data_IF_578282793456
#
_entry.id   IF_578282793456
#
_cell.length_a   1.000
_cell.length_b   1.000
_cell.length_c   1.000
_cell.angle_alpha   90.00
_cell.angle_beta   90.00
_cell.angle_gamma   90.00
#
_symmetry.space_group_name_H-M   'P 1'
#
loop_
_entity.id
_entity.type
_entity.pdbx_description
1 polymer ?
#
# COMPACT_ATOMS: atom_id res chain seq x y z
N UNK A 1 28.68 11.32 -7.71
CA UNK A 1 27.59 10.85 -8.39
C UNK A 1 27.09 11.84 -9.42
N UNK A 2 25.91 10.87 -10.12
CA UNK A 2 25.16 11.81 -10.67
C UNK A 2 24.37 12.54 -9.71
N UNK A 3 23.14 13.71 -10.28
CA UNK A 3 22.12 14.13 -9.62
C UNK A 3 21.37 14.10 -10.92
N UNK A 4 20.01 13.79 -9.84
CA UNK A 4 18.64 13.66 -10.36
C UNK A 4 17.80 14.50 -9.62
N UNK A 5 16.86 15.09 -10.66
CA UNK A 5 15.93 16.10 -10.03
C UNK A 5 14.63 15.10 -10.50
N UNK A 6 13.49 14.93 -9.08
CA UNK A 6 12.57 14.17 -8.91
C UNK A 6 11.60 14.20 -9.01
N UNK A 7 11.72 15.97 -9.26
CA UNK A 7 9.74 16.53 -9.59
C UNK A 7 9.10 16.44 -7.92
N UNK A 8 9.82 15.68 -6.69
CA UNK A 8 8.66 15.76 -5.95
C UNK A 8 9.03 17.03 -4.93
N UNK A 9 8.37 18.00 -4.62
CA UNK A 9 8.46 18.81 -3.68
C UNK A 9 7.75 18.94 -2.89
N UNK A 10 8.18 18.16 -1.68
CA UNK A 10 7.94 18.24 -0.21
C UNK A 10 7.29 19.65 0.52
N UNK A 11 6.09 19.56 1.23
CA UNK A 11 5.47 20.91 2.01
C UNK A 11 6.78 21.25 2.82
N UNK A 12 7.24 22.68 3.38
CA UNK A 12 8.28 23.27 3.82
C UNK A 12 8.21 22.61 5.36
N UNK A 13 6.58 22.60 5.58
CA UNK A 13 6.47 21.95 7.25
C UNK A 13 7.11 21.05 7.39
N UNK A 14 7.18 19.66 6.52
CA UNK A 14 7.53 18.71 6.78
C UNK A 14 9.12 17.99 6.55
N UNK A 15 9.49 19.86 6.31
CA UNK A 15 11.11 19.16 6.22
C UNK A 15 11.87 19.96 7.04
N UNK A 16 13.25 18.98 7.78
CA UNK A 16 14.46 19.57 8.11
C UNK A 16 15.04 19.85 6.35
N UNK A 17 16.12 20.76 6.15
CA UNK A 17 16.34 21.41 5.01
C UNK A 17 17.93 20.63 5.10
N UNK A 18 17.89 20.36 5.86
CA UNK A 18 19.62 19.72 6.19
C UNK A 18 19.30 17.96 6.52
N UNK A 19 18.40 17.77 6.28
CA UNK A 19 18.41 16.37 6.54
C UNK A 19 18.79 15.92 4.97
N UNK A 20 20.09 14.49 5.09
CA UNK A 20 20.10 13.71 3.95
C UNK A 20 19.85 12.49 4.56
N UNK A 21 18.71 12.48 3.51
CA UNK A 21 18.51 10.38 3.42
C UNK A 21 18.99 9.82 2.85
N UNK A 22 19.70 9.09 3.59
CA UNK A 22 20.60 7.55 2.76
C UNK A 22 20.17 6.11 2.56
N UNK A 23 19.95 5.67 1.39
CA UNK A 23 19.53 4.36 1.06
C UNK A 23 20.56 3.72 0.47
N UNK A 24 20.07 2.29 -0.15
CA UNK A 24 21.44 1.43 -0.86
C UNK A 24 21.55 1.70 -1.96
N UNK A 25 22.92 2.68 -1.87
CA UNK A 25 23.33 3.41 -3.37
C UNK A 25 23.06 4.26 -3.79
N UNK A 26 22.09 4.78 -3.05
CA UNK A 26 21.63 6.49 -3.05
C UNK A 26 21.36 7.41 -2.34
N UNK A 27 21.64 8.75 -2.36
CA UNK A 27 21.12 9.61 -0.93
C UNK A 27 19.85 10.29 -2.14
N UNK A 28 19.21 10.84 -0.99
CA UNK A 28 18.09 11.93 -1.49
C UNK A 28 18.71 13.33 -0.54
N UNK A 29 18.86 14.65 -0.78
CA UNK A 29 19.10 15.56 -0.13
C UNK A 29 17.78 16.64 -0.57
N UNK A 30 17.26 17.34 0.14
CA UNK A 30 15.98 18.47 0.07
C UNK A 30 17.21 19.84 -0.01
N UNK A 31 16.73 20.18 -1.63
CA UNK A 31 17.22 21.42 -1.78
C UNK A 31 16.45 22.55 -2.37
N UNK A 32 16.81 23.47 -2.12
CA UNK A 32 15.63 24.88 -2.76
C UNK A 32 15.71 24.98 -3.94
N UNK A 33 14.60 25.49 -4.80
CA UNK A 33 14.53 25.75 -6.21
C UNK A 33 13.81 26.88 -6.38
N UNK A 34 14.02 27.64 -7.65
CA UNK A 34 13.61 28.55 -7.82
C UNK A 34 12.41 27.75 -9.25
N UNK A 35 11.32 27.98 -9.12
CA UNK A 35 10.05 27.20 -9.59
C UNK A 35 9.02 28.29 -9.87
N UNK A 36 8.75 28.30 -11.34
CA UNK A 36 8.12 29.27 -11.40
C UNK A 36 6.24 28.44 -11.86
N UNK A 37 6.01 27.20 -10.76
CA UNK A 37 4.48 26.47 -10.72
C UNK A 37 3.90 27.69 -10.20
N UNK A 38 2.67 27.60 -9.87
CA UNK A 38 1.82 28.53 -9.36
C UNK A 38 1.40 28.63 -8.31
N UNK A 39 1.52 27.16 -7.51
CA UNK A 39 1.52 27.00 -6.02
C UNK A 39 3.12 27.10 -5.48
N UNK A 40 3.78 27.29 -6.09
CA UNK A 40 5.36 27.20 -5.20
C UNK A 40 5.33 28.12 -4.54
N UNK A 41 5.76 28.27 -3.32
CA UNK A 41 6.30 29.28 -2.24
C UNK A 41 7.41 29.65 -2.56
N UNK A 42 7.97 30.99 -1.96
CA UNK A 42 9.11 31.17 -2.40
C UNK A 42 10.03 30.72 -2.00
N UNK A 43 9.68 30.11 -0.48
CA UNK A 43 10.44 28.74 0.00
C UNK A 43 10.55 27.10 -0.60
N UNK A 44 10.62 26.58 -1.88
CA UNK A 44 10.10 25.58 -2.44
C UNK A 44 11.34 24.59 -2.12
N UNK A 45 11.26 23.95 -1.63
CA UNK A 45 12.50 22.56 -1.72
C UNK A 45 12.18 21.15 -2.79
N UNK A 46 12.57 20.79 -3.30
CA UNK A 46 12.85 19.45 -3.93
C UNK A 46 13.51 18.52 -3.52
N UNK A 47 12.98 17.46 -3.38
CA UNK A 47 13.85 16.06 -2.97
C UNK A 47 15.11 16.01 -4.35
N UNK A 48 16.18 16.08 -4.14
CA UNK A 48 17.19 15.35 -4.99
C UNK A 48 17.97 14.11 -4.52
N UNK A 49 17.98 13.25 -6.30
CA UNK A 49 18.10 12.31 -5.90
C UNK A 49 19.71 12.28 -6.51
N UNK A 50 20.72 11.70 -5.63
CA UNK A 50 22.07 11.74 -6.39
C UNK A 50 22.29 9.54 -6.00
N UNK A 51 22.87 9.37 -7.19
CA UNK A 51 23.33 7.62 -7.48
C UNK A 51 24.51 8.07 -8.71
N UNK A 52 25.14 6.90 -8.40
CA UNK A 52 26.13 6.33 -9.49
C UNK A 52 25.98 5.77 -10.87
N UNK A 53 24.61 5.63 -10.89
CA UNK A 53 24.20 5.34 -12.39
C UNK A 53 22.56 5.80 -12.37
N UNK A 54 21.76 5.57 -13.62
CA UNK A 54 20.26 5.55 -14.13
C UNK A 54 19.80 4.71 -13.28
N UNK A 55 20.62 3.68 -13.78
CA UNK A 55 19.62 2.52 -13.57
C UNK A 55 19.39 2.62 -11.70
N UNK A 56 20.49 2.87 -11.06
CA UNK A 56 20.29 3.20 -9.58
C UNK A 56 19.25 4.50 -9.46
N UNK A 57 19.60 5.05 -9.72
CA UNK A 57 18.67 6.54 -9.49
C UNK A 57 17.52 5.89 -10.06
N UNK A 58 16.91 5.37 -11.08
CA UNK A 58 15.56 4.91 -11.36
C UNK A 58 14.90 3.95 -10.15
N UNK A 59 15.53 2.80 -9.73
CA UNK A 59 15.02 1.81 -8.84
C UNK A 59 14.93 3.14 -7.64
N UNK A 60 15.59 3.99 -7.30
CA UNK A 60 15.44 4.38 -5.59
C UNK A 60 14.57 5.86 -6.08
N UNK A 61 13.86 6.30 -7.24
CA UNK A 61 12.66 6.71 -7.39
C UNK A 61 11.66 5.94 -7.53
N UNK A 62 11.32 4.92 -8.02
CA UNK A 62 9.93 4.43 -7.87
C UNK A 62 10.11 3.46 -6.95
N UNK A 63 11.33 3.13 -5.99
CA UNK A 63 10.49 2.64 -4.11
C UNK A 63 10.18 3.99 -3.76
N UNK A 64 11.12 5.38 -3.82
CA UNK A 64 10.47 6.32 -3.14
C UNK A 64 8.92 6.40 -3.33
N UNK A 65 8.45 6.73 -4.56
CA UNK A 65 7.08 6.59 -5.32
C UNK A 65 6.17 5.71 -4.80
N UNK A 66 6.49 4.52 -4.47
CA UNK A 66 5.46 3.64 -3.50
C UNK A 66 5.74 3.51 -2.40
N UNK A 67 6.68 4.32 -1.32
CA UNK A 67 7.06 4.32 0.11
C UNK A 67 5.44 5.62 0.05
N UNK A 68 5.76 6.29 -0.78
CA UNK A 68 5.08 7.62 -0.88
C UNK A 68 3.58 7.54 -1.12
N UNK A 69 3.25 6.86 -2.02
CA UNK A 69 2.04 5.98 -2.18
C UNK A 69 1.36 5.17 -0.81
N UNK A 70 2.68 4.23 0.03
CA UNK A 70 2.22 3.70 1.07
C UNK A 70 1.42 4.46 2.06
N UNK A 71 2.60 5.34 2.50
CA UNK A 71 2.20 6.77 3.56
C UNK A 71 1.13 7.42 2.88
N UNK A 72 0.32 7.80 1.70
CA UNK A 72 -0.69 8.69 1.70
C UNK A 72 -1.81 7.97 1.08
N UNK A 73 -1.74 6.28 1.60
CA UNK A 73 -3.17 5.86 1.19
C UNK A 73 -3.58 5.30 -0.12
N UNK A 74 -2.78 5.71 -1.37
CA UNK A 74 -2.85 5.08 -2.72
C UNK A 74 -2.80 6.39 -3.63
N UNK A 75 -2.64 7.81 -3.07
CA UNK A 75 -2.92 8.71 -3.79
C UNK A 75 -1.85 8.89 -4.81
N UNK A 76 -0.61 8.47 -4.93
CA UNK A 76 0.27 8.43 -5.91
C UNK A 76 -0.12 6.90 -6.92
N UNK A 77 -0.90 7.34 -7.86
CA UNK A 77 -0.67 6.44 -8.63
C UNK A 77 -0.37 6.84 -9.99
N UNK A 78 -0.17 7.78 -10.38
CA UNK A 78 1.19 8.64 -11.99
C UNK A 78 2.26 8.82 -11.58
N UNK A 79 3.18 8.42 -11.26
CA UNK A 79 4.69 9.11 -11.04
C UNK A 79 5.29 8.60 -12.87
N UNK A 80 6.45 9.67 -13.01
CA UNK A 80 6.80 9.69 -13.81
C UNK A 80 8.09 8.37 -13.56
N UNK A 81 7.79 7.81 -15.14
CA UNK A 81 8.86 6.32 -14.37
C UNK A 81 10.32 5.85 -14.43
N UNK A 82 11.19 7.66 -14.48
CA UNK A 82 12.38 7.71 -14.18
C UNK A 82 12.54 9.19 -13.79
N UNK A 83 13.74 9.47 -12.68
CA UNK A 83 14.50 10.83 -12.41
C UNK A 83 15.26 11.33 -13.43
N UNK A 84 15.04 12.91 -13.51
CA UNK A 84 15.66 13.73 -14.71
C UNK A 84 17.20 13.82 -14.19
N UNK A 85 18.36 13.06 -14.79
CA UNK A 85 19.97 13.44 -15.09
C UNK A 85 19.85 15.10 -15.36
N UNK A 86 20.73 15.94 -14.23
CA UNK A 86 20.92 16.72 -14.97
C UNK A 86 22.18 16.95 -15.61
N UNK A 87 22.44 15.78 -16.17
CA UNK A 87 23.67 15.83 -16.88
C UNK A 87 23.05 15.85 -18.38
N UNK A 88 23.80 16.07 -19.37
CA UNK A 88 22.80 16.26 -20.51
C UNK A 88 23.18 15.19 -21.68
N UNK A 89 24.11 14.59 -21.25
CA UNK A 89 24.51 13.53 -21.82
C UNK A 89 23.72 12.49 -21.36
N UNK A 90 23.94 11.99 -19.98
CA UNK A 90 22.72 10.95 -19.61
C UNK A 90 21.10 11.29 -20.38
N UNK A 91 20.92 12.38 -20.19
CA UNK A 91 19.73 12.95 -20.46
C UNK A 91 18.92 12.90 -22.23
N UNK A 92 20.24 12.89 -22.90
CA UNK A 92 19.98 12.54 -24.52
C UNK A 92 19.95 11.12 -24.39
N UNK A 93 21.17 10.25 -23.84
CA UNK A 93 20.83 8.81 -23.85
C UNK A 93 19.07 8.09 -23.21
N UNK A 94 18.59 8.93 -22.43
CA UNK A 94 17.06 8.39 -21.87
C UNK A 94 16.23 8.93 -22.91
N UNK A 95 16.54 10.25 -23.70
CA UNK A 95 15.14 10.40 -24.75
C UNK A 95 15.21 9.09 -25.66
N UNK A 96 17.18 8.84 -26.08
CA UNK A 96 16.90 8.05 -26.87
C UNK A 96 16.37 6.83 -26.95
N UNK A 97 16.72 6.18 -25.59
CA UNK A 97 16.21 5.01 -25.74
C UNK A 97 14.24 4.76 -25.16
N UNK A 98 13.97 5.89 -24.21
CA UNK A 98 12.45 5.70 -24.18
C UNK A 98 11.42 6.91 -24.30
N UNK A 99 11.90 7.36 -25.43
CA UNK A 99 11.62 8.39 -25.96
C UNK A 99 11.13 9.82 -25.75
N UNK A 100 10.91 10.83 -26.22
CA UNK A 100 10.12 12.20 -25.95
C UNK A 100 9.52 12.12 -24.49
N UNK A 101 8.64 10.82 -25.04
CA UNK A 101 6.96 11.01 -23.84
C UNK A 101 7.61 10.56 -22.22
N UNK A 102 8.94 9.91 -22.40
CA UNK A 102 9.26 9.33 -20.63
C UNK A 102 9.64 10.82 -20.23
N UNK A 103 9.77 12.09 -21.11
CA UNK A 103 10.06 13.02 -20.10
C UNK A 103 9.14 14.30 -19.89
N UNK A 104 8.02 14.04 -20.39
CA UNK A 104 6.87 14.83 -19.29
C UNK A 104 7.08 14.69 -17.82
N UNK A 105 7.24 16.29 -17.53
CA UNK A 105 7.54 16.02 -15.91
C UNK A 105 6.28 16.12 -15.30
N UNK A 106 5.92 14.80 -14.68
CA UNK A 106 4.65 15.29 -13.40
C UNK A 106 5.71 15.45 -12.19
N UNK A 107 5.45 16.94 -11.81
CA UNK A 107 6.00 17.27 -10.90
C UNK A 107 5.04 16.96 -9.83
N UNK A 108 5.23 16.40 -8.40
CA UNK A 108 4.05 16.08 -7.73
C UNK A 108 4.58 16.91 -6.27
N UNK A 109 3.33 17.51 -6.10
CA UNK A 109 3.56 18.11 -4.73
C UNK A 109 2.63 17.52 -3.78
N UNK A 110 3.19 16.57 -2.77
CA UNK A 110 2.20 15.78 -2.14
C UNK A 110 2.70 15.62 -0.58
N UNK A 111 1.89 15.54 0.44
CA UNK A 111 2.32 15.37 1.68
C UNK A 111 3.22 14.16 1.93
N UNK A 112 4.14 14.14 2.69
CA UNK A 112 4.39 13.14 3.51
C UNK A 112 5.69 12.52 2.40
N UNK A 113 6.51 13.65 1.57
CA UNK A 113 7.82 13.05 0.77
C UNK A 113 8.98 12.85 1.80
N UNK A 114 9.01 13.52 2.52
CA UNK A 114 10.04 12.85 3.30
C UNK A 114 9.82 11.32 4.01
N UNK A 115 8.68 11.38 4.76
CA UNK A 115 8.16 10.06 4.83
C UNK A 115 8.63 9.15 4.49
N UNK A 116 8.21 8.98 2.70
CA UNK A 116 8.72 8.27 1.94
C UNK A 116 9.89 8.12 1.62
N UNK A 117 10.46 9.10 1.85
CA UNK A 117 11.82 9.02 1.17
C UNK A 117 12.88 8.04 2.29
N UNK A 118 12.26 8.06 3.28
CA UNK A 118 12.96 7.32 4.55
C UNK A 118 12.37 6.08 4.30
N UNK A 119 11.05 5.55 4.58
CA UNK A 119 10.37 4.10 4.35
C UNK A 119 11.06 3.72 3.13
N UNK A 120 11.45 4.16 1.90
CA UNK A 120 12.15 3.70 0.62
C UNK A 120 13.33 3.43 1.08
N UNK A 121 14.52 4.33 1.73
CA UNK A 121 15.75 4.32 2.31
C UNK A 121 15.59 2.86 3.48
N UNK A 122 14.91 2.60 4.39
CA UNK A 122 14.71 1.06 4.87
C UNK A 122 14.68 0.29 4.20
N UNK A 123 13.69 0.44 3.25
CA UNK A 123 13.62 -0.59 2.28
C UNK A 123 14.47 -0.75 1.37
N UNK A 124 15.13 0.20 1.14
CA UNK A 124 16.11 -0.42 0.09
C UNK A 124 17.87 -1.48 0.14
N UNK A 125 17.49 -1.55 2.03
CA UNK A 125 18.64 -3.40 1.77
C UNK A 125 17.86 -4.49 1.25
N UNK A 126 16.76 -4.21 1.57
CA UNK A 126 15.99 -6.00 1.54
C UNK A 126 15.19 -5.70 0.20
N UNK A 127 15.44 -6.88 -0.95
CA UNK A 127 14.39 -6.85 -2.00
C UNK A 127 13.14 -7.64 -1.50
N UNK A 128 13.49 -8.49 -0.47
CA UNK A 128 11.43 -8.58 -0.19
C UNK A 128 10.69 -7.36 0.37
N UNK A 129 11.28 -6.26 1.02
CA UNK A 129 10.90 -4.62 1.19
C UNK A 129 10.40 -4.03 -0.17
N UNK A 130 11.31 -4.13 -1.02
CA UNK A 130 11.20 -3.83 -2.40
C UNK A 130 10.31 -4.34 -3.34
N UNK A 131 10.01 -5.36 -3.12
CA UNK A 131 8.97 -6.07 -3.99
C UNK A 131 7.62 -5.80 -3.48
N UNK A 132 7.54 -6.01 -2.15
CA UNK A 132 6.30 -5.66 -0.99
C UNK A 132 5.80 -4.20 -1.58
N UNK A 133 6.83 -3.07 -1.40
CA UNK A 133 6.46 -2.11 -2.00
C UNK A 133 5.92 -1.43 -3.41
N UNK A 134 6.69 -2.28 -3.94
CA UNK A 134 6.36 -2.03 -5.67
C UNK A 134 4.74 -2.62 -5.68
N UNK A 135 4.76 -3.90 -5.37
CA UNK A 135 3.78 -4.77 -5.16
C UNK A 135 2.39 -3.68 -4.75
N UNK A 136 2.73 -3.27 -4.00
CA UNK A 136 1.67 -2.25 -2.71
C UNK A 136 1.04 -1.48 -3.87
N UNK A 137 1.98 -0.57 -4.31
CA UNK A 137 1.78 0.77 -5.25
C UNK A 137 1.17 -0.22 -6.29
N UNK A 138 1.52 -0.72 -6.94
CA UNK A 138 0.63 -1.81 -8.09
C UNK A 138 -0.49 -2.11 -7.76
N UNK A 139 -0.67 -2.63 -6.67
CA UNK A 139 -2.29 -2.76 -5.96
C UNK A 139 -2.99 -1.48 -6.19
N UNK A 140 -2.47 -0.36 -5.82
CA UNK A 140 -3.05 0.60 -5.77
C UNK A 140 -3.70 1.25 -6.63
N UNK A 141 -2.49 1.32 -7.81
CA UNK A 141 -2.71 1.31 -9.54
C UNK A 141 -4.22 0.54 -10.20
N UNK A 142 -4.24 -0.34 -9.24
CA UNK A 142 -5.53 -1.12 -9.75
C UNK A 142 -6.51 -0.37 -9.58
N UNK A 143 -6.84 -0.57 -8.00
CA UNK A 143 -7.66 -0.44 -7.48
C UNK A 143 -7.05 0.39 -5.71
N UNK A 144 -7.76 1.73 -5.73
CA UNK A 144 -7.17 2.35 -4.21
C UNK A 144 -8.65 3.11 -4.24
N UNK A 145 -9.80 3.53 -2.99
CA UNK A 145 -10.04 4.24 -2.25
C UNK A 145 -9.60 5.18 -1.71
N UNK A 146 -9.89 6.62 -2.30
CA UNK A 146 -9.32 7.74 -0.75
C UNK A 146 -9.64 7.49 0.58
N UNK A 147 -9.05 7.86 1.30
CA UNK A 147 -9.58 7.43 3.07
C UNK A 147 -10.68 8.40 3.39
N UNK A 148 -11.08 9.22 2.75
CA UNK A 148 -12.32 9.81 2.97
C UNK A 148 -13.43 8.99 2.45
N UNK A 149 -13.79 7.92 1.39
CA UNK A 149 -14.57 7.17 0.81
C UNK A 149 -14.71 6.16 1.61
N UNK A 150 -13.74 5.81 2.49
CA UNK A 150 -14.14 5.07 3.44
C UNK A 150 -14.08 5.10 5.27
N UNK A 151 -14.20 6.72 5.31
CA UNK A 151 -14.53 6.99 6.21
C UNK A 151 -15.63 7.06 7.07
N UNK A 152 -16.41 6.59 8.11
CA UNK A 152 -17.59 6.54 8.44
C UNK A 152 -18.80 7.63 8.64
N UNK A 153 -18.20 8.71 8.31
CA UNK A 153 -18.53 10.09 8.58
C UNK A 153 -19.19 10.54 7.20
N UNK A 154 -18.05 10.47 6.05
CA UNK A 154 -18.63 10.67 4.96
C UNK A 154 -19.46 9.85 3.95
N UNK A 155 -19.25 8.85 4.25
CA UNK A 155 -19.82 7.56 3.49
C UNK A 155 -21.69 8.01 3.11
N UNK A 156 -21.62 8.63 2.59
CA UNK A 156 -23.59 9.18 2.81
C UNK A 156 -23.90 7.77 1.63
N UNK A 157 -23.15 7.40 0.53
CA UNK A 157 -23.86 6.55 -0.11
C UNK A 157 -22.37 5.37 -0.08
N UNK A 158 -23.52 3.83 0.31
CA UNK A 158 -22.35 3.06 0.02
C UNK A 158 -21.93 2.23 -1.05
N UNK A 159 -21.06 2.13 -1.20
CA UNK A 159 -20.18 1.00 -2.19
C UNK A 159 -20.43 -0.26 -2.26
N UNK A 160 -21.84 -0.44 -2.56
CA UNK A 160 -22.18 -1.68 -2.85
C UNK A 160 -21.71 -2.52 -3.77
N UNK A 161 -22.57 -3.79 -4.15
CA UNK A 161 -22.05 -4.46 -5.50
C UNK A 161 -21.82 -3.69 -7.06
N UNK A 162 -21.22 -3.85 -7.41
CA UNK A 162 -20.84 -2.70 -9.21
C UNK A 162 -21.41 -3.95 -9.84
N UNK A 163 -21.97 -3.76 -11.02
CA UNK A 163 -22.92 -4.44 -11.62
C UNK A 163 -21.87 -4.12 -13.24
N UNK A 164 -21.07 -3.83 -13.56
CA UNK A 164 -19.87 -3.88 -14.06
C UNK A 164 -18.94 -5.00 -13.98
N UNK A 165 -18.38 -6.08 -15.15
CA UNK A 165 -17.34 -6.92 -15.26
C UNK A 165 -16.31 -6.66 -15.35
N UNK A 166 -15.29 -5.51 -15.83
CA UNK A 166 -14.16 -5.13 -15.56
C UNK A 166 -13.76 -4.55 -13.96
N UNK A 167 -14.91 -3.90 -13.47
CA UNK A 167 -14.55 -3.84 -11.85
C UNK A 167 -14.38 -5.02 -11.30
N UNK A 168 -15.06 -5.93 -11.84
CA UNK A 168 -14.96 -7.26 -10.69
C UNK A 168 -13.66 -8.07 -10.73
N UNK A 169 -13.02 -7.89 -12.16
CA UNK A 169 -11.75 -8.27 -12.51
C UNK A 169 -10.75 -7.33 -12.31
N UNK A 170 -10.94 -5.86 -11.90
CA UNK A 170 -10.54 -4.96 -10.94
C UNK A 170 -10.28 -4.99 -9.83
N UNK A 171 -11.25 -5.54 -8.98
CA UNK A 171 -11.48 -5.87 -7.45
C UNK A 171 -10.76 -7.35 -7.22
N UNK A 172 -11.12 -8.45 -7.92
CA UNK A 172 -10.01 -9.68 -7.83
C UNK A 172 -9.03 -9.34 -7.55
N UNK A 173 -8.35 -9.17 -8.81
CA UNK A 173 -6.91 -8.21 -9.53
C UNK A 173 -6.37 -7.73 -8.23
N UNK A 174 -7.02 -6.73 -7.00
CA UNK A 174 -6.34 -5.72 -6.35
C UNK A 174 -6.04 -6.89 -5.50
N UNK A 175 -7.37 -7.78 -5.03
CA UNK A 175 -7.01 -8.17 -3.57
C UNK A 175 -5.93 -9.50 -3.91
N UNK A 176 -5.91 -10.27 -5.06
CA UNK A 176 -4.48 -10.89 -5.48
C UNK A 176 -3.08 -10.18 -5.31
N UNK A 177 -3.28 -9.05 -5.56
CA UNK A 177 -1.89 -7.92 -5.64
C UNK A 177 -1.64 -7.90 -4.33
N UNK A 178 -2.57 -7.00 -3.77
CA UNK A 178 -2.82 -6.60 -2.24
C UNK A 178 -1.88 -8.10 -1.18
N UNK A 179 -3.01 -8.98 -1.47
CA UNK A 179 -2.37 -10.09 -0.63
C UNK A 179 -1.26 -10.74 -0.81
N UNK A 180 -0.60 -10.61 -2.27
CA UNK A 180 1.17 -10.70 -2.42
C UNK A 180 1.77 -9.98 -1.75
N UNK A 181 1.70 -9.29 -1.10
CA UNK A 181 2.13 -8.21 -0.49
C UNK A 181 2.65 -8.73 0.80
N UNK A 182 1.70 -9.64 1.78
CA UNK A 182 2.12 -10.27 2.42
C UNK A 182 2.68 -11.35 2.38
N UNK A 183 2.33 -12.17 1.49
CA UNK A 183 3.04 -13.54 1.29
C UNK A 183 4.93 -13.03 0.89
N UNK A 184 4.70 -11.49 0.40
CA UNK A 184 6.02 -11.14 0.15
C UNK A 184 6.66 -11.05 1.61
N UNK A 185 5.88 -10.33 2.03
CA UNK A 185 6.57 -10.22 3.85
C UNK A 185 6.66 -11.42 4.39
N UNK A 186 6.07 -12.50 4.34
CA UNK A 186 6.20 -14.12 4.85
C UNK A 186 5.13 -13.76 5.99
N UNK A 187 4.19 -13.14 5.94
CA UNK A 187 3.41 -13.16 7.07
C UNK A 187 1.63 -13.61 6.59
N UNK A 188 1.59 -14.39 5.56
CA UNK A 188 0.25 -15.24 5.36
C UNK A 188 0.60 -16.52 6.27
N UNK A 189 -0.87 -16.92 6.52
CA UNK A 189 -1.30 -18.12 7.07
C UNK A 189 -0.76 -19.16 6.46
N UNK A 190 0.09 -20.12 6.63
CA UNK A 190 0.95 -21.17 5.89
C UNK A 190 0.41 -22.46 6.73
N UNK A 191 -0.93 -22.90 5.73
CA UNK A 191 -2.05 -23.66 6.26
C UNK A 191 -1.74 -24.78 5.24
N UNK A 192 -2.13 -26.19 5.04
CA UNK A 192 -2.22 -26.93 3.96
C UNK A 192 -3.74 -28.33 4.39
N UNK A 193 -3.98 -28.80 3.44
CA UNK A 193 -4.87 -30.01 3.83
C UNK A 193 -4.34 -31.16 4.74
N UNK A 194 -3.11 -31.22 5.15
CA UNK A 194 -2.95 -32.03 6.22
C UNK A 194 -2.36 -31.45 7.58
N UNK A 195 -2.22 -29.61 7.52
CA UNK A 195 -2.57 -29.08 8.51
C UNK A 195 -3.38 -28.09 8.43
N UNK A 196 -4.47 -27.69 8.88
CA UNK A 196 -5.41 -26.62 8.14
C UNK A 196 -5.53 -25.82 9.20
N UNK A 197 -5.67 -24.59 8.40
CA UNK A 197 -5.81 -23.57 9.68
C UNK A 197 -6.89 -23.26 10.80
N UNK A 198 -8.11 -24.25 10.63
CA UNK A 198 -8.93 -24.10 11.51
C UNK A 198 -9.27 -25.72 11.66
N UNK A 199 -9.29 -25.98 13.40
CA UNK A 199 -9.60 -27.35 13.41
C UNK A 199 -10.92 -27.41 14.37
N UNK A 200 -12.60 -27.86 13.91
CA UNK A 200 -13.88 -27.55 14.75
C UNK A 200 -13.79 -26.49 14.80
N UNK A 201 -13.72 -25.18 14.02
CA UNK A 201 -14.12 -24.11 14.47
C UNK A 201 -12.64 -23.21 14.67
N UNK A 202 -11.92 -23.41 15.60
CA UNK A 202 -11.17 -23.04 16.54
C UNK A 202 -9.47 -22.82 15.55
N UNK A 203 -8.51 -22.28 16.30
CA UNK A 203 -7.39 -21.97 15.37
C UNK A 203 -6.67 -23.64 15.42
N UNK A 204 -6.26 -23.96 14.54
CA UNK A 204 -5.08 -25.14 14.91
C UNK A 204 -3.87 -24.75 15.30
N UNK A 205 -3.41 -24.94 16.41
CA UNK A 205 -1.88 -24.72 17.66
C UNK A 205 -0.85 -24.64 16.69
N UNK A 206 -0.25 -25.58 16.06
CA UNK A 206 0.54 -24.79 15.37
C UNK A 206 0.78 -24.00 14.00
N UNK A 207 -0.09 -23.80 13.57
CA UNK A 207 -0.36 -22.76 12.54
C UNK A 207 -0.76 -21.56 13.34
N UNK A 208 -1.27 -21.38 14.96
CA UNK A 208 -1.28 -20.25 15.58
C UNK A 208 -0.23 -19.99 15.71
N UNK A 209 0.71 -20.84 16.45
CA UNK A 209 2.05 -20.57 17.32
C UNK A 209 3.35 -19.95 15.92
N UNK A 210 2.91 -20.55 15.00
CA UNK A 210 3.88 -20.22 13.70
C UNK A 210 3.22 -18.81 13.14
N UNK A 211 1.93 -18.15 13.21
CA UNK A 211 2.18 -16.80 12.69
C UNK A 211 2.25 -16.56 13.67
N UNK A 212 1.83 -16.35 15.11
CA UNK A 212 2.21 -15.27 15.82
C UNK A 212 3.38 -14.84 16.24
N UNK A 213 4.56 -16.15 16.10
CA UNK A 213 5.66 -16.37 16.13
C UNK A 213 6.42 -14.72 15.58
N UNK A 214 5.84 -15.26 13.82
CA UNK A 214 5.81 -14.42 12.21
C UNK A 214 5.93 -12.81 12.47
N UNK A 215 4.42 -12.59 13.08
CA UNK A 215 4.25 -11.18 13.53
C UNK A 215 4.60 -10.56 14.23
N UNK A 216 5.41 -11.37 15.94
CA UNK A 216 6.30 -10.25 16.47
C UNK A 216 7.35 -10.45 15.97
N UNK A 217 7.86 -11.30 15.40
CA UNK A 217 9.51 -10.86 14.81
C UNK A 217 9.19 -9.92 13.98
N UNK A 218 7.93 -9.68 12.96
CA UNK A 218 8.10 -8.22 12.23
C UNK A 218 7.65 -7.29 12.78
N UNK A 219 7.39 -7.07 14.39
CA UNK A 219 6.88 -6.04 14.97
C UNK A 219 5.68 -5.66 15.16
N UNK A 220 5.09 -6.62 14.76
CA UNK A 220 3.74 -6.86 14.99
C UNK A 220 2.90 -6.30 16.14
N UNK A 221 2.09 -5.90 16.95
CA UNK A 221 1.53 -6.00 18.18
C UNK A 221 0.14 -7.12 17.44
N UNK A 222 0.37 -8.29 18.27
CA UNK A 222 -0.89 -9.16 17.47
C UNK A 222 -2.31 -9.23 18.36
N UNK A 223 -2.29 -8.20 19.62
CA UNK A 223 -3.48 -8.13 20.53
C UNK A 223 -3.66 -6.99 19.83
N UNK A 224 -3.36 -5.16 19.20
CA UNK A 224 -3.75 -4.42 18.80
C UNK A 224 -5.14 -5.41 17.72
N UNK A 225 -6.42 -5.11 17.63
CA UNK A 225 -7.13 -5.58 16.61
C UNK A 225 -7.12 -4.52 15.08
N UNK A 226 -7.51 -5.50 14.06
CA UNK A 226 -7.33 -4.79 12.86
C UNK A 226 -9.05 -4.55 12.80
N UNK A 227 -9.04 -3.19 12.19
CA UNK A 227 -10.79 -3.15 11.97
C UNK A 227 -10.71 -3.70 10.31
N UNK A 228 -11.83 -4.41 10.55
CA UNK A 228 -13.04 -4.66 8.97
C UNK A 228 -13.85 -4.07 8.52
N UNK A 229 -13.70 -3.28 7.61
CA UNK A 229 -14.74 -2.64 7.30
C UNK A 229 -16.16 -3.29 6.51
N UNK A 230 -16.98 -3.12 7.02
CA UNK A 230 -18.49 -3.50 6.56
C UNK A 230 -19.69 -2.53 6.02
N UNK A 231 -19.93 -2.83 5.00
CA UNK A 231 -20.62 -1.44 4.96
C UNK A 231 -21.47 -1.71 3.77
N UNK A 232 -22.77 -1.76 4.07
CA UNK A 232 -23.91 -1.95 2.79
C UNK A 232 -24.54 -3.34 3.03
N UNK A 233 -25.10 -3.97 2.59
CA UNK A 233 -26.08 -4.98 2.12
C UNK A 233 -25.09 -6.01 2.14
N UNK A 234 -25.64 -7.21 3.54
CA UNK A 234 -24.45 -8.08 3.66
C UNK A 234 -24.10 -9.01 2.00
N UNK A 235 -23.28 -9.53 1.94
CA UNK A 235 -22.80 -10.48 0.72
C UNK A 235 -22.29 -12.02 1.13
N UNK A 236 -22.38 -12.27 0.24
CA UNK A 236 -21.99 -13.99 0.54
C UNK A 236 -20.73 -13.93 0.57
N UNK A 237 -19.73 -13.04 0.25
CA UNK A 237 -18.21 -12.94 0.11
C UNK A 237 -17.47 -12.58 0.99
N UNK A 238 -18.00 -11.44 1.71
CA UNK A 238 -17.86 -10.66 2.98
C UNK A 238 -18.31 -11.71 4.15
N UNK A 239 -19.48 -12.63 4.16
CA UNK A 239 -19.75 -13.63 4.90
C UNK A 239 -18.79 -14.73 4.65
N UNK A 240 -18.62 -15.43 3.74
CA UNK A 240 -17.50 -16.44 3.66
C UNK A 240 -16.04 -15.75 4.11
N UNK A 241 -15.64 -14.62 4.12
CA UNK A 241 -14.25 -14.24 4.98
C UNK A 241 -14.35 -13.98 6.07
N UNK A 242 -15.34 -14.03 6.90
CA UNK A 242 -15.31 -14.08 7.64
C UNK A 242 -15.64 -15.04 9.14
N UNK A 243 -16.20 -16.49 7.96
CA UNK A 243 -16.53 -17.53 8.95
C UNK A 243 -15.88 -18.09 10.05
N UNK A 244 -16.39 -17.90 10.92
CA UNK A 244 -15.85 -18.76 12.11
C UNK A 244 -14.94 -17.36 12.97
N UNK A 245 -15.06 -16.36 12.20
CA UNK A 245 -14.28 -15.16 13.18
C UNK A 245 -14.53 -14.59 14.44
N UNK A 246 -13.81 -14.55 15.06
CA UNK A 246 -14.83 -13.70 16.50
C UNK A 246 -14.14 -12.60 16.06
N UNK A 247 -15.22 -11.55 16.69
CA UNK A 247 -15.39 -10.17 16.24
C UNK A 247 -16.09 -9.41 16.94
N UNK A 248 -15.42 -8.36 17.58
CA UNK A 248 -16.30 -7.18 18.16
C UNK A 248 -16.81 -6.02 17.38
N UNK A 249 -18.08 -5.51 17.63
CA UNK A 249 -18.53 -4.48 16.94
C UNK A 249 -18.08 -2.90 17.14
N UNK A 250 -17.17 -2.43 16.39
CA UNK A 250 -16.97 -1.04 16.06
C UNK A 250 -17.59 0.21 16.98
N UNK A 251 -17.27 1.15 17.06
CA UNK A 251 -18.00 2.31 18.02
C UNK A 251 -18.62 2.52 17.13
N UNK A 252 -18.18 3.16 15.95
CA UNK A 252 -18.77 3.93 15.08
C UNK A 252 -19.79 3.43 14.41
N UNK A 253 -19.69 1.52 14.30
CA UNK A 253 -20.55 0.65 13.77
C UNK A 253 -22.35 1.41 14.00
N UNK A 254 -23.25 1.46 13.06
CA UNK A 254 -24.63 2.22 13.85
C UNK A 254 -25.54 1.75 11.98
N UNK A 255 -26.47 2.01 12.59
CA UNK A 255 -27.48 1.42 11.94
C UNK A 255 -27.30 -0.19 11.17
N UNK A 256 -27.83 0.05 10.12
CA UNK A 256 -27.88 -1.65 8.94
C UNK A 256 -26.56 -1.34 8.26
N UNK A 257 -26.10 -0.30 7.77
CA UNK A 257 -25.66 0.03 6.63
C UNK A 257 -23.81 -0.06 7.02
N UNK A 258 -23.83 0.68 8.52
CA UNK A 258 -22.46 0.48 8.96
C UNK A 258 -22.37 -0.73 9.85
N UNK A 259 -21.37 -1.81 9.61
CA UNK A 259 -21.07 -3.02 10.08
C UNK A 259 -19.41 -3.31 10.26
N UNK A 260 -18.81 -2.48 10.37
CA UNK A 260 -17.31 -2.45 10.60
C UNK A 260 -16.88 -3.48 11.89
N UNK A 261 -15.84 -3.97 11.90
CA UNK A 261 -15.84 -4.78 13.06
C UNK A 261 -13.97 -4.38 13.24
N UNK A 262 -13.59 -5.17 14.48
CA UNK A 262 -12.47 -4.93 15.55
C UNK A 262 -12.11 -6.77 14.83
N UNK A 263 -11.48 -7.62 14.36
CA UNK A 263 -11.04 -8.51 14.66
C UNK A 263 -9.65 -8.93 15.06
N UNK A 264 -9.46 -9.98 15.43
CA UNK A 264 -7.84 -10.17 15.74
C UNK A 264 -7.11 -10.28 14.30
N UNK A 265 -5.71 -9.79 14.32
CA UNK A 265 -5.06 -9.12 12.84
C UNK A 265 -4.49 -11.28 12.65
N UNK A 266 -4.35 -11.82 13.31
CA UNK A 266 -4.42 -13.44 12.56
C UNK A 266 -5.76 -13.96 11.75
N UNK A 267 -6.99 -13.58 12.36
CA UNK A 267 -8.06 -13.67 11.32
C UNK A 267 -8.24 -12.64 10.49
N UNK A 268 -7.64 -11.65 10.26
CA UNK A 268 -7.73 -10.47 9.64
C UNK A 268 -7.11 -11.12 7.79
N UNK A 269 -5.63 -12.01 8.23
CA UNK A 269 -4.68 -12.54 7.17
C UNK A 269 -5.49 -13.39 6.72
N UNK A 270 -6.14 -14.47 7.52
CA UNK A 270 -6.71 -15.61 7.09
C UNK A 270 -8.06 -15.17 6.30
N UNK A 271 -8.70 -14.43 6.82
CA UNK A 271 -10.22 -13.66 5.92
C UNK A 271 -9.25 -13.32 4.37
N UNK A 272 -8.25 -12.59 4.48
CA UNK A 272 -7.66 -12.09 3.20
C UNK A 272 -7.04 -13.12 2.49
N UNK A 273 -6.51 -14.17 2.88
CA UNK A 273 -6.49 -15.46 2.54
C UNK A 273 -7.84 -15.68 1.54
N UNK A 274 -8.87 -15.98 2.47
CA UNK A 274 -9.88 -16.06 1.66
C UNK A 274 -10.50 -15.94 0.57
N UNK A 275 -10.40 -14.22 0.80
CA UNK A 275 -10.65 -13.77 -0.46
C UNK A 275 -9.67 -14.09 -1.72
N UNK A 276 -8.74 -13.94 -1.69
CA UNK A 276 -7.64 -14.32 -2.46
C UNK A 276 -7.68 -16.09 -3.53
N UNK A 277 -7.90 -16.81 -2.39
CA UNK A 277 -7.96 -18.10 -2.75
C UNK A 277 -9.43 -18.73 -2.83
N UNK A 278 -10.20 -18.28 -2.74
CA UNK A 278 -11.92 -18.88 -2.76
C UNK A 278 -12.55 -17.96 -3.99
N UNK A 279 -12.15 -17.08 -4.12
CA UNK A 279 -13.17 -16.21 -5.01
C UNK A 279 -12.26 -15.12 -6.08
N UNK A 280 -11.00 -14.97 -5.70
CA UNK A 280 -10.21 -13.72 -6.93
C UNK A 280 -9.07 -14.74 -7.27
N UNK A 281 -8.95 -15.73 -6.85
CA UNK A 281 -7.49 -16.08 -7.68
C UNK A 281 -8.32 -17.54 -8.34
N UNK A 282 -7.09 -17.78 -9.66
CA UNK A 282 -7.54 -19.24 -10.82
C UNK A 282 -8.77 -18.65 -11.74
N UNK A 283 -9.58 -19.14 -11.89
CA UNK A 283 -10.57 -18.78 -12.57
C UNK A 283 -11.37 -18.36 -12.06
N UNK A 284 -12.40 -17.66 -12.26
CA UNK A 284 -13.60 -16.24 -11.73
C UNK A 284 -14.82 -16.85 -11.82
N UNK A 285 -15.42 -17.22 -10.75
CA UNK A 285 -16.80 -17.95 -10.48
C UNK A 285 -17.49 -16.47 -10.44
N UNK A 286 -18.19 -16.42 -11.65
CA UNK A 286 -19.39 -15.14 -11.90
C UNK A 286 -20.24 -15.02 -10.56
N UNK A 287 -20.33 -15.81 -9.55
CA UNK A 287 -21.40 -15.60 -8.65
C UNK A 287 -20.59 -15.21 -7.70
N UNK A 288 -19.63 -15.49 -7.31
CA UNK A 288 -18.82 -14.90 -6.30
C UNK A 288 -17.86 -13.54 -6.73
N UNK A 289 -17.53 -13.29 -7.54
CA UNK A 289 -16.66 -12.31 -7.95
C UNK A 289 -17.92 -10.72 -8.02
N UNK A 290 -19.12 -11.08 -8.81
CA UNK A 290 -20.41 -10.29 -8.51
C UNK A 290 -20.42 -9.98 -7.20
N UNK A 291 -19.93 -10.94 -6.27
CA UNK A 291 -20.48 -10.05 -4.89
C UNK A 291 -19.21 -9.77 -4.31
N UNK A 292 -18.39 -9.16 -4.90
CA UNK A 292 -17.39 -8.37 -4.34
C UNK A 292 -17.88 -7.14 -4.26
N UNK A 293 -16.84 -6.39 -3.23
CA UNK A 293 -17.16 -4.97 -3.20
C UNK A 293 -16.11 -4.22 -2.91
N UNK A 294 -16.26 -2.71 -3.00
CA UNK A 294 -14.95 -1.90 -2.89
C UNK A 294 -13.87 -2.40 -1.40
N UNK A 295 -15.04 -2.41 -0.49
CA UNK A 295 -14.58 -3.08 0.70
C UNK A 295 -13.69 -4.06 0.67
N UNK A 296 -14.02 -5.43 -0.07
CA UNK A 296 -13.34 -6.60 0.50
C UNK A 296 -12.10 -6.23 -0.46
N UNK A 297 -11.69 -5.33 -1.57
CA UNK A 297 -10.51 -5.13 -1.69
C UNK A 297 -9.72 -4.12 -0.71
N UNK A 298 -10.49 -3.02 -0.12
CA UNK A 298 -9.94 -2.04 1.04
C UNK A 298 -9.78 -2.85 2.62
N UNK A 299 -10.03 -4.04 2.96
CA UNK A 299 -9.82 -4.92 3.96
C UNK A 299 -8.22 -4.96 3.38
N UNK A 300 -8.51 -6.20 2.28
CA UNK A 300 -6.76 -6.22 2.13
C UNK A 300 -5.53 -4.91 2.08
N UNK A 301 -5.86 -4.23 1.07
CA UNK A 301 -5.20 -2.81 1.34
C UNK A 301 -4.62 -2.52 2.59
N UNK A 302 -5.70 -2.30 3.33
CA UNK A 302 -5.48 -1.32 4.46
C UNK A 302 -4.52 -2.78 5.32
N UNK A 303 -4.85 -4.02 5.44
CA UNK A 303 -4.35 -5.05 6.36
C UNK A 303 -2.54 -5.40 5.80
N UNK A 304 -2.73 -5.26 4.34
CA UNK A 304 -1.25 -5.07 3.80
C UNK A 304 -0.20 -3.70 4.31
N UNK A 305 -0.67 -2.54 4.30
CA UNK A 305 -0.08 -1.20 4.37
C UNK A 305 0.19 -0.99 5.94
N UNK A 306 -1.14 -1.84 6.75
CA UNK A 306 -0.37 -2.30 8.24
C UNK A 306 0.88 -2.75 8.68
N UNK A 307 0.47 -4.21 8.19
CA UNK A 307 1.75 -4.71 8.08
C UNK A 307 3.18 -4.64 7.43
N UNK A 308 2.91 -4.16 6.40
CA UNK A 308 4.07 -3.72 5.58
C UNK A 308 5.06 -2.05 6.51
N UNK A 309 4.17 -1.41 6.56
CA UNK A 309 4.74 -0.29 7.45
C UNK A 309 5.00 -0.42 9.33
N UNK A 310 4.32 -1.41 9.74
CA UNK A 310 5.39 -1.81 10.86
C UNK A 310 6.23 -2.59 10.51
N UNK A 311 6.87 -3.73 9.61
CA UNK A 311 7.58 -4.48 9.27
C UNK A 311 8.69 -3.55 8.57
N UNK A 312 8.29 -2.07 8.55
CA UNK A 312 9.74 -1.25 7.93
C UNK A 312 9.75 -0.32 9.46
N UNK A 313 9.72 -0.72 10.56
CA UNK A 313 9.47 0.25 11.87
C UNK A 313 9.05 1.71 11.73
N UNK A 314 7.82 1.64 10.75
CA UNK A 314 7.17 2.96 10.74
C UNK A 314 5.73 3.05 11.86
N UNK A 315 5.85 3.91 12.33
CA UNK A 315 4.84 4.04 13.31
C UNK A 315 3.62 4.60 12.56
N UNK A 316 2.27 3.86 12.37
CA UNK A 316 0.89 4.18 11.90
C UNK A 316 0.09 4.86 12.30
N UNK A 317 0.42 6.45 12.39
CA UNK A 317 -0.26 7.16 12.88
C UNK A 317 -2.15 6.62 12.73
N UNK A 318 -2.78 5.47 13.04
CA UNK A 318 -3.82 5.45 13.02
C UNK A 318 -5.01 6.61 13.36
N UNK A 319 -5.78 7.32 12.69
CA UNK A 319 -6.66 8.29 13.32
C UNK A 319 -7.62 7.71 14.00
N UNK A 320 -7.63 7.31 15.35
CA UNK A 320 -8.15 7.27 16.40
C UNK A 320 -8.78 8.49 16.92
N UNK A 321 -9.63 9.04 16.55
CA UNK A 321 -10.95 9.61 17.09
C UNK A 321 -12.12 10.05 16.49
#
# INVERSE_FOLDING_TARGET
MYRFQTGFFPFSHELDPKEIIQGKGWTVSFEEVETSLPWSSKDSYQAVLHARTLETASNAFNLIGAAITLRNDGFLTETPYFPLPEDERLLEKIIQKYGHEAYTHSTCGIGFIPDGVRIAARASNSMDYQYALLKYRMGCFTHSLPSVEIDPSYATEHLGKVAFRDVHIILASSIVTFYSVIEQLELEVRASASCPSRMNGKWNPPVFIDITRRLRLAGIDVEQPSVWVQRGKSTTVGSVALKNVQATKAPWSRGLYVRDKFIDVRDAILAASNLRSKVSSHRLDPKKVSALTAYDAENVRILARRLLLTSLGCRIFEVAE
#
